data_IF_334274611822
#
_entry.id   IF_334274611822
#
_cell.length_a   1.000
_cell.length_b   1.000
_cell.length_c   1.000
_cell.angle_alpha   90.00
_cell.angle_beta   90.00
_cell.angle_gamma   90.00
#
_symmetry.space_group_name_H-M   'P 1'
#
loop_
_entity.id
_entity.type
_entity.pdbx_description
1 polymer ?
#
# COMPACT_ATOMS: atom_id res chain seq x y z
N UNK A 1 -34.47 27.83 -42.09
CA UNK A 1 -34.60 26.36 -42.53
C UNK A 1 -33.67 25.36 -41.24
N UNK A 2 -34.54 24.54 -41.04
CA UNK A 2 -34.13 23.94 -39.70
C UNK A 2 -32.72 24.17 -39.16
N UNK A 3 -31.69 24.12 -39.90
CA UNK A 3 -30.48 23.86 -39.63
C UNK A 3 -30.20 25.03 -39.07
N UNK A 4 -30.34 26.32 -39.34
CA UNK A 4 -29.57 27.62 -38.51
C UNK A 4 -29.95 27.66 -36.95
N UNK A 5 -30.43 27.02 -36.13
CA UNK A 5 -30.05 26.91 -34.84
C UNK A 5 -28.43 26.37 -34.80
N UNK A 6 -28.28 25.21 -35.49
CA UNK A 6 -27.30 24.57 -35.30
C UNK A 6 -26.13 25.00 -34.88
N UNK A 7 -25.59 26.33 -35.30
CA UNK A 7 -24.62 27.50 -34.97
C UNK A 7 -25.02 28.12 -33.01
N UNK A 8 -26.13 28.58 -33.01
CA UNK A 8 -26.27 29.30 -32.20
C UNK A 8 -26.48 27.82 -30.51
N UNK A 9 -26.52 26.62 -31.12
CA UNK A 9 -26.02 25.54 -29.85
C UNK A 9 -25.10 24.84 -29.96
N UNK A 10 -24.40 25.19 -31.24
CA UNK A 10 -22.96 24.67 -30.84
C UNK A 10 -22.14 25.60 -29.80
N UNK A 11 -22.65 26.74 -29.93
CA UNK A 11 -22.05 28.10 -29.43
C UNK A 11 -22.22 27.59 -27.80
N UNK A 12 -23.57 27.27 -27.67
CA UNK A 12 -24.24 27.38 -26.22
C UNK A 12 -23.64 26.22 -25.43
N UNK A 13 -23.24 24.64 -26.29
CA UNK A 13 -23.17 23.64 -25.60
C UNK A 13 -21.19 23.37 -25.58
N UNK A 14 -20.61 24.31 -26.27
CA UNK A 14 -19.22 24.80 -26.21
C UNK A 14 -18.89 25.53 -24.98
N UNK A 15 -19.75 26.77 -25.05
CA UNK A 15 -19.21 27.29 -24.02
C UNK A 15 -19.43 26.54 -22.02
N UNK A 16 -20.63 25.70 -22.05
CA UNK A 16 -20.60 25.29 -20.92
C UNK A 16 -19.71 24.02 -20.64
N UNK A 17 -19.45 23.29 -21.60
CA UNK A 17 -18.76 21.97 -21.49
C UNK A 17 -16.88 22.45 -21.62
N UNK A 18 -17.10 23.53 -21.93
CA UNK A 18 -15.44 24.68 -21.78
C UNK A 18 -15.06 25.04 -20.35
N UNK A 19 -16.27 25.02 -19.08
CA UNK A 19 -16.00 25.82 -18.40
C UNK A 19 -15.76 24.33 -17.04
N UNK A 20 -16.34 23.19 -17.59
CA UNK A 20 -15.82 21.47 -17.24
C UNK A 20 -14.17 21.51 -17.66
N UNK A 21 -14.03 21.64 -18.09
CA UNK A 21 -12.36 21.32 -18.56
C UNK A 21 -11.47 22.35 -18.16
N UNK A 22 -12.15 23.83 -18.03
CA UNK A 22 -11.00 24.94 -17.23
C UNK A 22 -11.13 24.73 -15.57
N UNK A 23 -11.84 24.25 -15.08
CA UNK A 23 -11.86 24.24 -13.58
C UNK A 23 -10.95 22.71 -13.54
N UNK A 24 -11.19 21.93 -14.59
CA UNK A 24 -10.11 20.85 -14.26
C UNK A 24 -8.59 21.38 -14.37
N UNK A 25 -8.27 22.08 -15.66
CA UNK A 25 -7.22 22.56 -15.68
C UNK A 25 -6.57 23.48 -14.15
N UNK A 26 -7.58 23.97 -14.18
CA UNK A 26 -7.11 25.14 -12.79
C UNK A 26 -6.76 24.28 -11.60
N UNK A 27 -7.63 23.21 -11.37
CA UNK A 27 -7.42 22.20 -9.82
C UNK A 27 -6.13 21.73 -10.17
N UNK A 28 -5.60 21.15 -11.50
CA UNK A 28 -4.55 20.64 -11.53
C UNK A 28 -3.38 21.51 -11.63
N UNK A 29 -3.54 23.06 -11.84
CA UNK A 29 -2.25 24.18 -11.54
C UNK A 29 -1.90 24.17 -10.22
N UNK A 30 -3.64 24.41 -9.47
CA UNK A 30 -2.89 25.03 -8.04
C UNK A 30 -3.03 23.76 -7.08
N UNK A 31 -3.64 22.54 -7.14
CA UNK A 31 -3.55 21.15 -6.13
C UNK A 31 -2.57 20.49 -6.73
N UNK A 32 -2.27 20.06 -7.92
CA UNK A 32 -1.21 19.26 -8.40
C UNK A 32 -2.13 17.78 -8.78
N UNK A 33 -3.76 18.53 -8.84
CA UNK A 33 -4.46 16.93 -9.08
C UNK A 33 -5.65 17.47 -9.43
N UNK A 34 -6.28 16.94 -10.48
CA UNK A 34 -7.69 17.16 -11.42
C UNK A 34 -8.51 17.38 -10.11
N UNK A 35 -8.94 16.12 -9.47
CA UNK A 35 -10.02 16.48 -8.58
C UNK A 35 -9.88 17.07 -6.74
N UNK A 36 -10.42 18.16 -6.38
CA UNK A 36 -10.65 18.37 -5.17
C UNK A 36 -11.19 17.19 -4.27
N UNK A 37 -10.87 17.06 -3.14
CA UNK A 37 -11.85 16.37 -2.15
C UNK A 37 -13.16 17.34 -1.67
N UNK A 38 -14.00 16.41 -1.79
CA UNK A 38 -15.66 16.99 -1.00
C UNK A 38 -15.39 17.28 0.53
N UNK A 39 -15.48 18.36 1.33
CA UNK A 39 -15.56 18.85 2.48
C UNK A 39 -16.58 18.88 3.01
N UNK A 40 -17.78 18.09 2.41
CA UNK A 40 -19.61 18.70 3.04
C UNK A 40 -19.55 18.27 4.22
N UNK A 41 -18.80 17.18 4.57
CA UNK A 41 -19.07 16.36 5.99
C UNK A 41 -18.26 16.84 6.97
N UNK A 42 -18.60 16.74 8.65
CA UNK A 42 -17.34 17.87 9.62
C UNK A 42 -16.03 16.53 9.48
N UNK A 43 -16.55 14.95 9.48
CA UNK A 43 -15.30 14.22 9.59
C UNK A 43 -14.27 13.95 8.41
N UNK A 44 -15.03 14.25 6.88
CA UNK A 44 -14.27 14.89 5.90
C UNK A 44 -13.42 15.78 5.86
N UNK A 45 -13.96 16.68 7.13
CA UNK A 45 -13.07 18.24 7.05
C UNK A 45 -11.78 17.96 8.78
N UNK A 46 -12.16 16.84 9.33
CA UNK A 46 -11.39 16.52 10.31
C UNK A 46 -10.23 16.22 10.09
N UNK A 47 -10.86 14.54 8.73
CA UNK A 47 -10.00 14.07 8.04
C UNK A 47 -9.00 14.94 7.65
N UNK A 48 -9.09 15.59 6.44
CA UNK A 48 -8.82 16.97 5.48
C UNK A 48 -7.71 17.32 6.43
N UNK A 49 -7.79 18.33 7.69
CA UNK A 49 -6.90 18.60 8.99
C UNK A 49 -5.57 17.68 8.88
N UNK A 50 -6.00 16.73 9.40
CA UNK A 50 -5.11 15.85 9.99
C UNK A 50 -4.08 15.74 8.80
N UNK A 51 -4.33 15.24 7.27
CA UNK A 51 -3.40 14.60 6.53
C UNK A 51 -2.81 15.32 6.11
N UNK A 52 -3.54 17.01 6.05
CA UNK A 52 -2.72 18.44 5.91
C UNK A 52 -1.35 18.50 7.56
N UNK A 53 -1.51 17.97 8.53
CA UNK A 53 -0.65 18.00 9.36
C UNK A 53 0.68 17.20 9.56
N UNK A 54 0.09 15.77 8.94
CA UNK A 54 1.21 14.96 8.96
C UNK A 54 1.59 14.98 7.96
N UNK A 55 1.74 15.35 6.27
CA UNK A 55 2.51 15.24 5.16
C UNK A 55 2.14 16.64 4.65
N UNK A 56 1.78 18.12 5.19
CA UNK A 56 1.91 19.07 4.42
C UNK A 56 0.66 19.33 3.09
N UNK A 57 0.36 18.15 2.91
CA UNK A 57 -0.28 17.63 1.39
C UNK A 57 -1.55 16.74 1.68
N UNK A 58 -2.82 17.04 1.63
CA UNK A 58 -3.64 15.93 1.82
C UNK A 58 -4.45 15.05 0.93
N UNK A 59 -3.27 15.24 -0.43
CA UNK A 59 -3.39 14.24 -1.22
C UNK A 59 -2.15 13.63 -1.58
N UNK A 60 -1.54 13.42 -0.76
CA UNK A 60 -0.24 12.46 -0.47
C UNK A 60 -0.90 11.39 0.68
N UNK A 61 -0.87 10.18 0.07
CA UNK A 61 -1.28 9.32 0.69
C UNK A 61 0.29 8.76 1.96
N UNK A 62 -0.46 8.60 2.93
CA UNK A 62 0.66 7.88 4.15
C UNK A 62 0.18 6.98 4.58
N UNK A 63 0.73 5.74 3.48
CA UNK A 63 0.69 4.09 4.33
C UNK A 63 1.45 3.58 5.22
N UNK A 64 1.89 2.62 5.74
CA UNK A 64 2.71 1.97 6.49
C UNK A 64 3.39 2.18 6.84
N UNK A 65 4.13 2.49 5.50
CA UNK A 65 5.61 2.73 5.43
C UNK A 65 6.65 4.07 6.32
N UNK A 66 5.23 4.87 6.84
CA UNK A 66 5.65 5.76 7.77
C UNK A 66 5.23 5.44 9.21
N UNK A 67 5.09 4.33 9.98
CA UNK A 67 4.65 3.91 11.03
C UNK A 67 6.59 3.17 11.07
N UNK A 68 7.36 4.13 12.61
CA UNK A 68 8.25 3.72 12.57
C UNK A 68 8.07 1.85 13.69
N UNK A 69 8.72 1.08 12.69
CA UNK A 69 8.84 -0.28 12.89
C UNK A 69 9.57 -0.15 14.82
N UNK A 70 8.68 -1.01 15.48
CA UNK A 70 9.14 -1.19 16.98
C UNK A 70 9.99 -2.22 16.71
N UNK A 71 11.35 -2.51 17.64
CA UNK A 71 12.06 -3.45 17.75
C UNK A 71 11.40 -4.93 17.50
N UNK A 72 9.90 -4.93 18.19
CA UNK A 72 9.39 -6.00 18.62
C UNK A 72 8.35 -6.81 17.33
N UNK A 73 8.27 -5.79 15.97
CA UNK A 73 7.49 -6.29 15.03
C UNK A 73 8.29 -6.82 14.05
N UNK A 74 9.87 -6.43 14.00
CA UNK A 74 11.21 -7.03 13.30
C UNK A 74 11.26 -8.11 13.79
N UNK A 75 11.38 -8.59 15.20
CA UNK A 75 11.65 -10.31 15.85
C UNK A 75 10.45 -11.16 15.21
N UNK A 76 8.85 -10.05 15.38
CA UNK A 76 8.18 -11.02 14.86
C UNK A 76 7.88 -11.37 12.92
N UNK A 77 8.66 -10.77 12.29
CA UNK A 77 8.38 -10.92 11.34
C UNK A 77 9.80 -11.81 10.74
N UNK A 78 10.67 -11.74 11.49
CA UNK A 78 11.63 -12.90 11.28
C UNK A 78 11.18 -13.90 11.89
N UNK A 79 10.59 -13.99 12.86
CA UNK A 79 9.97 -15.74 13.30
C UNK A 79 9.13 -16.15 12.45
N UNK A 80 8.58 -15.32 11.90
CA UNK A 80 7.20 -15.79 10.61
C UNK A 80 7.92 -16.28 9.11
N UNK A 81 8.71 -14.97 9.03
CA UNK A 81 9.68 -16.02 7.91
C UNK A 81 10.71 -17.67 8.30
N UNK A 82 10.88 -17.76 9.14
CA UNK A 82 11.65 -19.20 9.72
C UNK A 82 10.07 -20.15 9.94
N UNK A 83 9.09 -19.62 10.03
CA UNK A 83 7.52 -20.54 10.34
C UNK A 83 7.69 -20.87 8.71
N UNK A 84 7.67 -20.55 7.91
CA UNK A 84 7.30 -20.43 6.53
C UNK A 84 8.59 -21.27 5.84
N UNK A 85 10.00 -21.49 6.60
CA UNK A 85 11.12 -21.98 6.10
C UNK A 85 10.45 -23.59 6.57
N UNK A 86 10.32 -23.87 7.79
CA UNK A 86 10.21 -24.68 7.95
C UNK A 86 8.50 -25.50 7.47
N UNK A 87 8.06 -24.48 7.08
CA UNK A 87 6.77 -25.78 6.51
C UNK A 87 7.41 -26.02 4.91
N UNK A 88 8.68 -26.34 4.35
CA UNK A 88 9.38 -26.58 3.21
C UNK A 88 10.27 -27.85 4.03
N UNK A 89 9.80 -29.22 4.71
CA UNK A 89 9.97 -29.69 4.63
C UNK A 89 10.03 -30.34 3.31
N UNK A 90 11.21 -30.95 2.75
CA UNK A 90 11.12 -31.88 1.48
C UNK A 90 10.09 -32.98 1.01
N UNK A 91 9.29 -32.63 0.29
CA UNK A 91 8.33 -34.24 0.05
C UNK A 91 8.85 -35.56 -0.10
N UNK A 92 10.07 -35.45 0.68
CA UNK A 92 10.44 -36.86 0.33
C UNK A 92 11.15 -37.39 1.73
N UNK A 93 10.69 -37.24 3.11
CA UNK A 93 10.62 -38.18 4.59
C UNK A 93 10.15 -39.39 4.35
N UNK A 94 9.52 -39.45 2.82
CA UNK A 94 8.98 -41.08 2.37
C UNK A 94 9.93 -42.04 2.23
N UNK A 95 11.16 -41.94 2.21
CA UNK A 95 12.05 -42.33 1.12
C UNK A 95 13.74 -42.29 1.89
N UNK A 96 13.49 -41.93 3.51
CA UNK A 96 15.10 -42.50 4.04
C UNK A 96 15.08 -43.22 4.92
N UNK A 97 16.29 -43.98 4.36
CA UNK A 97 16.77 -45.26 4.76
C UNK A 97 17.30 -45.03 6.43
N UNK A 98 17.28 -46.34 7.10
CA UNK A 98 17.12 -46.13 8.93
C UNK A 98 18.75 -45.99 9.29
N UNK A 99 19.94 -45.88 8.34
CA UNK A 99 21.31 -45.52 8.91
C UNK A 99 20.91 -43.72 8.87
N UNK A 100 20.19 -43.30 7.86
CA UNK A 100 20.71 -41.49 7.63
C UNK A 100 19.77 -40.51 8.64
N UNK A 101 18.91 -41.67 9.55
CA UNK A 101 17.87 -40.73 10.71
C UNK A 101 18.88 -40.99 11.90
N UNK A 102 19.98 -41.31 11.77
CA UNK A 102 20.83 -42.10 12.83
C UNK A 102 22.04 -40.74 13.22
N UNK A 103 22.56 -40.40 11.74
CA UNK A 103 23.20 -39.26 11.51
C UNK A 103 22.40 -38.06 12.17
N UNK A 104 21.71 -38.04 11.24
CA UNK A 104 20.96 -36.20 11.91
C UNK A 104 21.10 -36.00 12.91
N UNK A 105 20.19 -37.45 13.90
CA UNK A 105 20.44 -36.88 15.16
C UNK A 105 21.30 -36.49 15.99
N UNK A 106 22.35 -37.26 15.77
CA UNK A 106 23.65 -37.08 16.40
C UNK A 106 23.70 -35.53 15.81
N UNK A 107 24.35 -35.15 14.73
CA UNK A 107 24.16 -33.55 14.61
C UNK A 107 23.48 -32.55 15.61
N UNK A 108 22.23 -33.08 15.71
CA UNK A 108 21.25 -32.01 16.54
C UNK A 108 21.51 -31.65 17.95
N UNK A 109 22.21 -32.94 18.80
CA UNK A 109 22.88 -33.26 19.91
C UNK A 109 23.80 -32.44 20.49
N UNK A 110 24.67 -32.00 19.79
CA UNK A 110 26.16 -31.27 19.45
C UNK A 110 25.94 -30.06 19.91
N UNK A 111 25.22 -29.44 18.92
CA UNK A 111 24.81 -27.90 19.07
C UNK A 111 24.42 -27.19 20.02
N UNK A 112 23.58 -28.22 21.12
CA UNK A 112 22.69 -27.71 21.49
C UNK A 112 23.62 -27.33 23.02
N UNK A 113 24.87 -28.24 23.54
CA UNK A 113 25.12 -28.45 24.58
C UNK A 113 26.62 -27.13 24.36
N UNK A 114 26.69 -26.34 23.57
CA UNK A 114 27.89 -24.94 23.34
C UNK A 114 27.72 -24.16 23.75
N UNK A 115 27.42 -23.94 25.03
CA UNK A 115 27.59 -22.42 25.68
C UNK A 115 28.31 -21.22 24.75
N UNK A 116 28.00 -20.27 24.74
CA UNK A 116 28.90 -19.14 23.70
C UNK A 116 29.44 -18.58 25.23
N UNK A 117 30.51 -18.84 24.84
CA UNK A 117 31.55 -17.74 25.51
C UNK A 117 31.53 -16.34 25.24
#
# INVERSE_FOLDING_TARGET
MWYEILPAYLIITTAISCSAYVTAGLNYLVLGKIFRRRLESTDSRLMYMRDRRLTGNPYILNGLEAIPESEQEKAAQQGQLEDVERDQCPANFAEMTDEEVAETSKVSMEDVCKEPK
#
